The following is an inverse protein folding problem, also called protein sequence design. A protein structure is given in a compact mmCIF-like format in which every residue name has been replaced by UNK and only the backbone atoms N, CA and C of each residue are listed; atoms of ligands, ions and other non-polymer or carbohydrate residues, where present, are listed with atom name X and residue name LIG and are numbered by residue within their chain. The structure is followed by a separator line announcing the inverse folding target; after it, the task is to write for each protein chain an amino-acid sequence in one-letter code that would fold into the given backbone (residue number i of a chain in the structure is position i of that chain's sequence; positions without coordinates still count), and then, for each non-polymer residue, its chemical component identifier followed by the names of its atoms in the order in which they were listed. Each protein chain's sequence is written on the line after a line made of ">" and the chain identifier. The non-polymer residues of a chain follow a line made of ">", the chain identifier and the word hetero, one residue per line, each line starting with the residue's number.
data_IF_744662872615
#
_entry.id   IF_744662872615
#
_cell.length_a   1.000
_cell.length_b   1.000
_cell.length_c   1.000
_cell.angle_alpha   90.00
_cell.angle_beta   90.00
_cell.angle_gamma   90.00
#
_symmetry.space_group_name_H-M   'P 1'
#
loop_
_entity.id
_entity.type
_entity.pdbx_description
1 polymer ?
#
# COMPACT_ATOMS: atom_id res chain seq x y z
N UNK A 1 22.94 24.57 35.02
CA UNK A 1 23.56 23.03 35.59
C UNK A 1 22.82 21.75 34.65
N UNK A 2 23.51 21.41 33.79
CA UNK A 2 23.05 19.74 33.21
C UNK A 2 22.89 18.99 34.31
N UNK A 3 22.09 18.00 34.87
CA UNK A 3 21.29 17.51 35.37
C UNK A 3 22.73 15.92 35.43
N UNK A 4 23.88 16.20 35.99
CA UNK A 4 24.23 14.44 35.88
C UNK A 4 23.51 13.24 35.97
N UNK A 5 23.19 12.51 35.28
CA UNK A 5 22.29 11.49 35.52
C UNK A 5 22.88 10.27 36.38
N UNK A 6 22.66 9.69 37.83
CA UNK A 6 23.56 8.90 38.00
C UNK A 6 23.43 7.95 37.05
N UNK A 7 24.42 7.15 36.86
CA UNK A 7 24.51 5.94 35.85
C UNK A 7 24.18 4.65 36.27
N UNK A 8 23.47 4.36 38.36
CA UNK A 8 22.67 3.53 38.45
C UNK A 8 21.25 3.54 38.32
N UNK A 9 20.71 4.95 37.92
CA UNK A 9 19.02 4.82 38.11
C UNK A 9 18.68 3.78 36.94
N UNK A 10 17.76 3.15 37.36
CA UNK A 10 17.28 1.89 36.24
C UNK A 10 17.46 0.75 36.66
N UNK A 11 19.06 0.48 37.03
CA UNK A 11 19.47 -0.98 37.13
C UNK A 11 19.14 -1.42 38.86
N UNK A 12 18.84 -2.75 38.45
CA UNK A 12 18.88 -3.26 40.36
C UNK A 12 20.21 -4.16 40.29
N UNK A 13 20.88 -4.52 41.83
CA UNK A 13 21.85 -5.56 41.87
C UNK A 13 21.18 -7.10 42.24
N UNK A 14 21.95 -7.68 41.61
CA UNK A 14 21.77 -9.28 41.87
C UNK A 14 21.86 -10.06 43.11
N UNK A 15 21.62 -11.06 43.45
CA UNK A 15 22.60 -11.38 44.48
C UNK A 15 23.81 -12.49 43.58
N UNK A 16 24.23 -12.15 42.84
CA UNK A 16 25.72 -12.61 42.61
C UNK A 16 26.54 -11.10 42.69
N UNK A 17 26.09 -10.08 42.70
CA UNK A 17 26.29 -8.66 42.64
C UNK A 17 26.33 -7.87 41.37
N UNK A 18 26.12 -8.08 40.36
CA UNK A 18 25.99 -7.73 39.22
C UNK A 18 25.21 -6.83 38.86
N UNK A 19 25.02 -5.11 38.55
CA UNK A 19 23.80 -4.32 38.18
C UNK A 19 23.38 -4.62 36.85
N UNK A 20 21.84 -5.41 36.76
CA UNK A 20 21.36 -5.24 35.56
C UNK A 20 20.30 -4.04 35.65
N UNK A 21 19.87 -3.77 34.11
CA UNK A 21 18.88 -3.31 33.98
C UNK A 21 17.40 -3.60 34.59
N UNK A 22 16.68 -2.91 35.47
CA UNK A 22 15.64 -3.05 36.36
C UNK A 22 14.26 -3.96 35.03
N UNK A 23 14.21 -3.27 33.85
CA UNK A 23 13.65 -3.89 33.04
C UNK A 23 14.02 -5.52 32.51
N UNK A 24 15.12 -5.91 33.18
CA UNK A 24 15.30 -7.74 33.05
C UNK A 24 14.64 -8.48 33.22
N UNK A 25 13.94 -7.85 34.36
CA UNK A 25 12.97 -8.75 35.28
C UNK A 25 11.41 -8.76 35.24
N UNK A 26 11.16 -7.49 33.68
CA UNK A 26 10.05 -7.63 33.68
C UNK A 26 9.88 -8.43 32.18
N UNK A 27 8.46 -8.76 32.63
CA UNK A 27 8.00 -9.96 31.86
C UNK A 27 8.23 -10.41 30.06
N UNK A 28 9.18 -9.10 29.58
CA UNK A 28 9.71 -9.05 27.97
C UNK A 28 9.53 -10.28 27.44
N UNK A 29 9.98 -11.28 28.13
CA UNK A 29 9.94 -12.81 27.68
C UNK A 29 8.79 -13.59 27.73
N UNK A 30 7.66 -13.17 28.57
CA UNK A 30 6.40 -13.48 28.97
C UNK A 30 5.80 -13.36 27.62
N UNK A 31 5.65 -11.52 27.50
CA UNK A 31 5.18 -10.91 26.58
C UNK A 31 5.62 -11.47 25.21
N UNK A 32 6.73 -11.86 24.84
CA UNK A 32 7.18 -12.10 23.75
C UNK A 32 7.08 -13.48 23.34
N UNK A 33 7.08 -14.24 24.04
CA UNK A 33 6.00 -15.81 24.26
C UNK A 33 4.23 -15.74 23.69
N UNK A 34 3.86 -14.51 24.47
CA UNK A 34 2.81 -14.86 23.96
C UNK A 34 2.24 -14.45 23.08
N UNK A 35 2.96 -13.16 22.18
CA UNK A 35 3.04 -12.35 21.01
C UNK A 35 3.11 -13.35 20.18
N UNK A 36 4.41 -14.54 20.23
CA UNK A 36 4.79 -15.48 19.41
C UNK A 36 3.88 -16.67 19.57
N UNK A 37 2.77 -16.91 20.12
CA UNK A 37 2.13 -17.75 20.79
C UNK A 37 0.71 -17.52 20.25
N UNK A 38 0.32 -16.44 20.00
CA UNK A 38 -0.77 -15.81 19.17
C UNK A 38 -0.57 -15.88 17.70
N UNK A 39 0.73 -15.75 17.40
CA UNK A 39 1.01 -16.06 16.02
C UNK A 39 0.87 -17.28 15.71
N UNK A 40 1.53 -18.49 16.13
CA UNK A 40 1.13 -19.97 16.40
C UNK A 40 0.25 -20.60 16.08
N UNK A 41 -0.84 -20.04 16.92
CA UNK A 41 -2.15 -20.52 17.62
C UNK A 41 -2.91 -19.73 16.30
N UNK A 42 -3.06 -18.92 15.93
CA UNK A 42 -3.79 -17.98 14.81
C UNK A 42 -3.33 -18.56 13.09
N UNK A 43 -2.48 -20.15 13.13
CA UNK A 43 -2.65 -20.69 12.23
C UNK A 43 -3.72 -22.04 12.20
N UNK A 44 -4.09 -22.38 12.64
CA UNK A 44 -5.19 -23.23 13.74
C UNK A 44 -6.40 -23.51 13.48
N UNK A 45 -6.59 -22.07 13.95
CA UNK A 45 -8.33 -21.87 14.11
C UNK A 45 -8.72 -21.06 12.76
N UNK A 46 -9.69 -22.17 12.30
CA UNK A 46 -10.56 -21.64 10.83
C UNK A 46 -11.22 -20.87 11.40
N UNK A 47 -11.67 -19.94 12.55
CA UNK A 47 -12.50 -19.02 13.18
C UNK A 47 -11.95 -17.51 13.63
N UNK A 48 -10.83 -17.53 13.03
CA UNK A 48 -9.90 -16.05 13.51
C UNK A 48 -10.35 -15.04 12.73
N UNK A 49 -10.44 -13.78 12.80
CA UNK A 49 -10.76 -12.56 11.87
C UNK A 49 -8.89 -12.87 11.01
N UNK A 50 -9.16 -13.08 9.62
CA UNK A 50 -8.21 -13.20 9.09
C UNK A 50 -7.75 -11.60 9.01
N UNK A 51 -6.35 -11.47 9.66
CA UNK A 51 -6.03 -10.35 9.36
C UNK A 51 -5.41 -10.26 8.15
N UNK A 52 -5.85 -9.33 7.28
CA UNK A 52 -5.07 -9.20 6.45
C UNK A 52 -3.80 -8.69 6.05
N UNK A 53 -3.20 -9.67 6.17
CA UNK A 53 -1.55 -9.97 5.59
C UNK A 53 -1.24 -8.25 4.93
N UNK A 54 -0.35 -7.23 5.90
CA UNK A 54 0.14 -6.21 4.94
C UNK A 54 1.20 -6.90 4.06
N UNK A 55 0.33 -5.75 2.92
CA UNK A 55 1.27 -6.31 1.66
C UNK A 55 3.01 -5.95 1.74
N UNK A 56 3.59 -7.01 1.34
CA UNK A 56 5.35 -6.96 1.80
C UNK A 56 6.00 -6.33 0.02
N UNK A 57 5.17 -5.86 -0.89
CA UNK A 57 5.42 -5.46 -2.24
C UNK A 57 5.23 -4.44 -1.84
N UNK A 58 6.39 -3.33 -2.26
CA UNK A 58 6.02 -1.81 -2.53
C UNK A 58 5.30 -1.05 -3.28
N UNK A 59 4.79 -1.85 -3.65
CA UNK A 59 3.08 -1.02 -5.08
C UNK A 59 2.37 -1.35 -4.24
N UNK A 60 2.10 -2.44 -3.65
CA UNK A 60 0.69 -3.13 -3.04
C UNK A 60 0.35 -2.53 -1.66
N UNK A 61 1.72 -1.56 -1.01
CA UNK A 61 1.76 -0.70 -0.13
C UNK A 61 1.50 -0.13 -0.32
N UNK A 62 2.05 0.50 -1.51
CA UNK A 62 1.86 2.24 -1.58
C UNK A 62 -0.17 2.53 -1.74
N UNK A 63 -0.51 1.25 -2.30
CA UNK A 63 -1.56 0.80 -3.25
C UNK A 63 -3.01 0.98 -1.82
N UNK A 64 -2.38 0.13 -0.93
CA UNK A 64 -3.04 0.29 0.56
C UNK A 64 -3.09 1.90 1.44
N UNK A 65 -1.98 2.44 1.37
CA UNK A 65 -2.10 3.77 1.91
C UNK A 65 -3.24 4.72 1.21
N UNK A 66 -3.09 4.92 -0.02
CA UNK A 66 -3.90 4.93 -1.18
C UNK A 66 -5.04 5.42 -0.85
N UNK A 67 -5.66 3.83 -0.26
CA UNK A 67 -7.02 3.16 -0.17
C UNK A 67 -7.19 3.86 1.18
N UNK A 68 -6.72 3.70 1.75
CA UNK A 68 -6.37 4.33 3.57
C UNK A 68 -6.85 5.69 3.46
N UNK A 69 -6.21 6.61 2.75
CA UNK A 69 -5.88 8.11 2.85
C UNK A 69 -7.45 7.97 2.10
N UNK A 70 -7.87 7.60 0.92
CA UNK A 70 -9.02 7.85 0.10
C UNK A 70 -10.17 7.78 1.11
N UNK A 71 -10.07 6.86 1.78
CA UNK A 71 -11.08 6.42 3.11
C UNK A 71 -11.32 7.77 4.20
N UNK A 72 -10.00 8.57 4.33
CA UNK A 72 -10.08 9.29 5.28
C UNK A 72 -10.49 10.58 4.62
N UNK A 73 -10.34 10.69 3.78
CA UNK A 73 -10.71 11.92 2.68
C UNK A 73 -12.34 11.84 2.18
N UNK A 74 -12.87 11.11 2.01
CA UNK A 74 -14.56 10.64 1.99
C UNK A 74 -15.50 10.66 2.96
N UNK A 75 -14.48 10.34 4.60
CA UNK A 75 -14.98 10.76 5.55
C UNK A 75 -15.70 13.02 6.08
N UNK A 76 -14.75 13.47 5.60
CA UNK A 76 -14.73 14.40 5.77
C UNK A 76 -15.81 15.08 4.74
N UNK A 77 -16.56 16.01 5.49
CA UNK A 77 -17.35 17.08 4.50
C UNK A 77 -16.61 17.84 3.65
N UNK A 78 -17.42 17.72 2.15
CA UNK A 78 -16.15 18.45 1.21
C UNK A 78 -16.99 19.66 1.15
N UNK A 79 -16.23 20.86 0.65
CA UNK A 79 -16.22 21.79 0.18
C UNK A 79 -17.21 22.18 -0.97
N UNK A 80 -18.04 23.02 -0.98
CA UNK A 80 -19.41 23.40 -2.34
C UNK A 80 -18.03 23.42 -3.19
N UNK A 81 -16.64 24.07 -3.45
CA UNK A 81 -15.79 24.52 -4.35
C UNK A 81 -15.30 23.60 -4.83
N UNK A 82 -14.78 22.25 -3.33
CA UNK A 82 -13.73 21.43 -3.53
C UNK A 82 -14.46 19.98 -4.55
N UNK A 83 -16.02 20.20 -4.75
CA UNK A 83 -17.06 19.85 -5.15
C UNK A 83 -17.05 19.70 -6.56
N UNK A 84 -16.71 21.09 -6.62
CA UNK A 84 -17.34 21.61 -8.44
C UNK A 84 -15.65 21.14 -9.14
N UNK A 85 -14.57 21.76 -7.98
CA UNK A 85 -13.08 21.49 -8.83
C UNK A 85 -12.91 19.79 -9.04
N UNK A 86 -13.56 18.93 -8.30
CA UNK A 86 -13.42 16.99 -8.79
C UNK A 86 -14.10 17.13 -10.37
N UNK A 87 -15.57 17.39 -10.22
CA UNK A 87 -16.34 17.86 -11.59
C UNK A 87 -15.53 17.87 -12.71
N UNK A 88 -14.74 19.19 -12.72
CA UNK A 88 -14.28 19.94 -13.46
C UNK A 88 -13.29 19.02 -14.00
N UNK A 89 -12.48 18.60 -13.07
CA UNK A 89 -11.12 17.33 -13.32
C UNK A 89 -11.67 15.81 -13.89
N UNK A 90 -12.95 15.58 -13.02
CA UNK A 90 -13.30 14.60 -13.66
C UNK A 90 -14.48 14.57 -15.60
N UNK A 91 -14.50 15.90 -15.76
CA UNK A 91 -15.17 16.11 -17.12
C UNK A 91 -14.00 15.98 -18.18
N UNK A 92 -13.07 17.12 -17.55
CA UNK A 92 -11.65 16.79 -18.40
C UNK A 92 -10.89 16.23 -18.33
N UNK A 93 -10.49 14.72 -17.87
CA UNK A 93 -10.35 13.26 -17.87
C UNK A 93 -11.33 12.41 -18.82
N UNK A 94 -12.58 12.64 -18.83
CA UNK A 94 -13.32 11.68 -19.38
C UNK A 94 -12.88 12.27 -21.36
N UNK A 95 -13.61 13.91 -21.36
CA UNK A 95 -12.79 14.50 -22.56
C UNK A 95 -11.93 13.96 -23.76
N UNK A 96 -10.39 13.84 -22.44
CA UNK A 96 -9.06 13.14 -23.08
C UNK A 96 -9.19 11.92 -23.30
N UNK A 97 -9.98 11.29 -22.36
CA UNK A 97 -10.01 9.77 -22.75
C UNK A 97 -11.11 9.63 -24.70
N UNK A 98 -12.08 9.92 -24.32
CA UNK A 98 -13.06 10.19 -25.56
C UNK A 98 -12.11 11.01 -26.48
N UNK A 99 -11.44 11.76 -26.31
CA UNK A 99 -10.21 12.19 -27.48
C UNK A 99 -9.82 11.04 -27.91
N UNK A 100 -8.80 10.55 -26.94
CA UNK A 100 -7.51 9.59 -27.44
C UNK A 100 -8.16 8.32 -28.07
N UNK A 101 -9.45 7.85 -27.05
CA UNK A 101 -10.27 6.91 -28.39
C UNK A 101 -10.76 6.94 -29.79
N UNK A 102 -11.10 8.30 -30.14
CA UNK A 102 -11.25 9.06 -31.61
C UNK A 102 -9.95 9.04 -31.77
N UNK A 103 -9.16 9.52 -31.41
CA UNK A 103 -7.79 9.35 -32.19
C UNK A 103 -7.25 7.82 -32.98
N UNK A 104 -7.34 7.04 -31.51
CA UNK A 104 -7.17 5.60 -31.77
C UNK A 104 -7.45 4.87 -32.56
N UNK A 105 -9.24 5.27 -32.60
CA UNK A 105 -9.94 4.92 -33.78
C UNK A 105 -9.63 5.28 -35.18
N UNK A 106 -9.43 6.75 -35.50
CA UNK A 106 -9.18 6.66 -36.66
C UNK A 106 -7.84 6.50 -36.97
N UNK A 107 -6.62 6.57 -36.23
CA UNK A 107 -5.07 5.31 -36.63
C UNK A 107 -5.50 4.18 -36.83
N UNK A 108 -6.67 3.55 -36.16
CA UNK A 108 -7.40 2.06 -36.38
C UNK A 108 -7.39 2.12 -38.43
N UNK A 109 -8.55 2.96 -38.66
CA UNK A 109 -8.92 3.36 -39.75
C UNK A 109 -7.55 3.19 -40.92
N UNK A 110 -7.02 4.04 -40.32
CA UNK A 110 -5.98 4.36 -41.27
C UNK A 110 -5.25 3.60 -41.49
N UNK A 111 -4.61 2.53 -40.31
CA UNK A 111 -3.52 1.11 -40.78
C UNK A 111 -4.60 0.48 -41.59
N UNK A 112 -5.48 0.52 -41.13
CA UNK A 112 -6.06 -0.65 -42.56
C UNK A 112 -6.08 -0.10 -43.75
N UNK A 113 -6.51 0.74 -44.05
CA UNK A 113 -6.59 1.48 -45.08
C UNK A 113 -4.74 1.26 -45.75
N UNK A 114 -3.68 1.41 -44.97
CA UNK A 114 -2.39 1.34 -45.33
C UNK A 114 -1.91 -0.41 -45.67
N UNK A 115 -2.78 -1.24 -45.06
CA UNK A 115 -2.40 -2.41 -45.27
C UNK A 115 -3.79 -3.11 -46.62
N UNK A 116 -4.55 -2.12 -46.75
CA UNK A 116 -5.55 -2.53 -47.62
C UNK A 116 -4.93 -2.14 -49.35
N UNK A 117 -3.64 -1.63 -49.45
CA UNK A 117 -3.47 -0.96 -50.34
C UNK A 117 -2.15 -1.27 -51.16
N UNK A 118 -1.36 -2.71 -50.86
CA UNK A 118 -0.33 -3.10 -51.05
C UNK A 118 -0.38 -4.54 -51.63
N UNK A 119 -1.61 -4.84 -51.28
CA UNK A 119 -1.50 -6.89 -51.62
C UNK A 119 -1.89 -7.30 -53.11
N UNK A 120 -0.79 -6.34 -53.79
CA UNK A 120 -1.52 -7.06 -55.33
C UNK A 120 0.11 -7.45 -55.81
N UNK A 121 0.50 -8.77 -55.75
CA UNK A 121 2.10 -9.54 -56.08
C UNK A 121 2.13 -10.28 -56.25
N UNK A 122 1.66 -11.43 -56.96
CA UNK A 122 1.50 -12.60 -56.43
C UNK A 122 2.68 -13.68 -56.66
N UNK A 123 2.65 -14.83 -55.95
CA UNK A 123 3.64 -15.89 -56.98
C UNK A 123 3.09 -17.12 -55.87
N UNK A 124 1.93 -17.93 -57.43
CA UNK A 124 2.12 -19.06 -57.69
C UNK A 124 3.14 -20.00 -57.10
N UNK A 125 3.77 -21.01 -56.65
CA UNK A 125 4.70 -21.82 -56.51
C UNK A 125 4.40 -23.20 -56.49
N UNK A 126 4.51 -24.06 -57.76
CA UNK A 126 4.49 -25.43 -58.09
C UNK A 126 4.41 -26.23 -57.10
#
# INVERSE_FOLDING_TARGET
>A
MVPVQDPREGKIRTESGVWIPATYKTNRYEEWKERTKIEESQRDDEDAPKMEKYPTKQWARHNANVKMKKRKADLDLKDPAQIVKKRIRLENLKNKQMQNQKKNAAKRKMGLFKHGKGGKGGKKHK
#
